data_IF_989675843899
#
_entry.id   IF_989675843899
#
_cell.length_a   1.000
_cell.length_b   1.000
_cell.length_c   1.000
_cell.angle_alpha   90.00
_cell.angle_beta   90.00
_cell.angle_gamma   90.00
#
_symmetry.space_group_name_H-M   'P 1'
#
loop_
_entity.id
_entity.type
_entity.pdbx_description
1 polymer ?
#
# COMPACT_ATOMS: atom_id res chain seq x y z
N UNK A 1 -14.33 28.99 -15.31
CA UNK A 1 -12.69 29.43 -15.28
C UNK A 1 -12.28 27.82 -13.67
N UNK A 2 -12.14 26.78 -14.99
CA UNK A 2 -11.50 25.78 -13.93
C UNK A 2 -10.68 25.89 -13.63
N UNK A 3 -9.98 25.75 -12.63
CA UNK A 3 -8.49 25.28 -11.91
C UNK A 3 -7.97 23.80 -12.32
N UNK A 4 -7.19 23.54 -12.97
CA UNK A 4 -6.95 21.87 -13.41
C UNK A 4 -5.80 21.95 -12.33
N UNK A 5 -5.64 20.68 -11.33
CA UNK A 5 -5.23 20.86 -10.27
C UNK A 5 -4.41 19.34 -11.30
N UNK A 6 -3.15 19.33 -12.20
CA UNK A 6 -2.56 18.51 -12.64
C UNK A 6 -2.27 17.17 -11.67
N UNK A 7 -2.20 16.25 -12.61
CA UNK A 7 -1.47 14.82 -12.24
C UNK A 7 0.03 14.60 -10.87
N UNK A 8 0.52 15.96 -12.09
CA UNK A 8 1.93 15.78 -11.03
C UNK A 8 1.88 16.62 -10.10
N UNK A 9 1.07 17.65 -9.62
CA UNK A 9 1.34 17.92 -8.48
C UNK A 9 0.96 17.25 -7.04
N UNK A 10 -0.12 15.90 -7.12
CA UNK A 10 -0.04 15.21 -6.21
C UNK A 10 1.29 13.83 -5.91
N UNK A 11 1.64 13.31 -7.28
CA UNK A 11 2.56 13.22 -7.48
C UNK A 11 4.13 13.60 -6.66
N UNK A 12 3.96 14.80 -6.62
CA UNK A 12 5.29 15.63 -6.30
C UNK A 12 4.75 15.64 -4.85
N UNK A 13 3.48 15.53 -4.01
CA UNK A 13 3.55 15.67 -2.44
C UNK A 13 3.92 13.97 -2.29
N UNK A 14 3.04 13.05 -2.99
CA UNK A 14 3.67 11.79 -2.60
C UNK A 14 5.00 11.39 -2.66
N UNK A 15 5.82 12.25 -3.56
CA UNK A 15 7.34 11.73 -3.49
C UNK A 15 8.03 12.24 -2.56
N UNK A 16 7.49 13.82 -1.94
CA UNK A 16 7.81 14.46 -0.73
C UNK A 16 7.55 14.01 0.48
N UNK A 17 6.26 13.00 0.83
CA UNK A 17 5.86 12.46 2.29
C UNK A 17 6.89 10.70 1.74
N UNK A 18 7.04 10.02 0.97
CA UNK A 18 7.93 8.79 0.93
C UNK A 18 9.46 9.32 1.25
N UNK A 19 9.95 10.62 1.05
CA UNK A 19 11.41 11.09 1.40
C UNK A 19 11.32 11.41 2.80
N UNK A 20 10.10 12.04 3.39
CA UNK A 20 10.31 12.37 5.10
C UNK A 20 10.01 10.95 5.85
N UNK A 21 9.64 10.16 5.57
CA UNK A 21 9.59 8.47 6.15
C UNK A 21 10.82 8.36 6.10
N UNK A 22 11.36 8.25 5.11
CA UNK A 22 12.93 7.65 5.04
C UNK A 22 13.59 8.45 5.31
N UNK A 23 13.72 9.45 5.59
CA UNK A 23 14.39 10.42 6.75
C UNK A 23 13.70 10.02 8.03
N UNK A 24 12.75 10.00 8.60
CA UNK A 24 12.46 9.42 9.98
C UNK A 24 12.95 8.37 10.18
N UNK A 25 12.70 7.24 9.91
CA UNK A 25 13.56 6.18 9.50
C UNK A 25 14.52 5.98 9.89
N UNK A 26 15.34 7.05 9.18
CA UNK A 26 16.94 6.97 9.51
C UNK A 26 17.35 7.38 10.61
N UNK A 27 16.46 8.86 11.05
CA UNK A 27 16.67 9.41 12.49
C UNK A 27 16.31 8.67 13.59
N UNK A 28 15.68 7.39 13.52
CA UNK A 28 14.99 7.00 14.45
C UNK A 28 16.18 5.78 14.17
N UNK A 29 16.29 5.48 13.63
CA UNK A 29 17.54 4.24 13.56
C UNK A 29 18.92 4.90 14.40
N UNK A 30 19.53 5.89 13.59
CA UNK A 30 20.77 7.07 14.58
C UNK A 30 20.50 6.92 15.97
N UNK A 31 19.45 7.28 16.45
CA UNK A 31 18.76 7.44 17.80
C UNK A 31 18.85 6.01 18.54
N UNK A 32 18.52 5.02 17.99
CA UNK A 32 18.79 3.80 18.57
C UNK A 32 20.21 3.57 18.58
N UNK A 33 20.80 3.74 18.20
CA UNK A 33 22.24 3.28 17.91
C UNK A 33 23.16 4.60 18.40
N UNK A 34 22.89 5.82 18.65
CA UNK A 34 22.80 7.06 19.98
C UNK A 34 23.03 6.35 21.53
N UNK A 35 22.02 5.94 21.24
CA UNK A 35 21.25 4.96 22.88
C UNK A 35 22.13 4.25 23.26
N UNK A 36 22.46 2.97 22.26
CA UNK A 36 23.39 2.44 22.66
C UNK A 36 24.53 2.13 22.83
N UNK A 37 25.00 3.00 22.38
CA UNK A 37 27.04 3.50 22.22
C UNK A 37 26.96 4.39 23.72
N UNK A 38 25.98 4.61 24.33
CA UNK A 38 25.87 5.98 25.14
C UNK A 38 26.39 4.72 26.61
N UNK A 39 24.87 3.76 26.38
CA UNK A 39 25.41 2.86 27.34
C UNK A 39 26.33 1.68 28.02
N UNK A 40 27.31 1.80 26.61
CA UNK A 40 28.95 0.72 26.66
C UNK A 40 29.73 1.84 27.22
N UNK A 41 29.74 3.08 27.31
CA UNK A 41 30.51 4.26 27.97
C UNK A 41 31.04 4.46 29.12
N UNK A 42 29.92 3.82 30.02
CA UNK A 42 29.29 4.45 31.34
C UNK A 42 29.63 3.50 32.24
N UNK A 43 30.51 2.29 31.96
CA UNK A 43 30.49 1.17 32.88
C UNK A 43 32.32 1.59 33.84
N UNK A 44 32.63 2.79 33.74
CA UNK A 44 34.58 2.73 33.71
C UNK A 44 34.76 3.99 34.93
N UNK A 45 33.11 4.71 35.43
CA UNK A 45 34.04 5.85 36.57
C UNK A 45 33.12 5.63 37.46
N UNK A 46 34.36 4.97 39.00
CA UNK A 46 34.18 4.81 40.62
C UNK A 46 33.19 6.08 41.24
N UNK A 47 32.03 5.82 42.57
CA UNK A 47 31.89 6.23 42.49
C UNK A 47 32.28 7.62 43.32
N UNK A 48 31.43 9.46 43.51
CA UNK A 48 31.61 9.61 44.72
C UNK A 48 30.61 10.90 44.60
N UNK A 49 29.82 10.82 45.56
CA UNK A 49 29.12 11.84 45.97
C UNK A 49 27.51 11.56 45.60
N UNK A 50 26.27 11.37 46.06
CA UNK A 50 24.89 10.96 46.27
C UNK A 50 24.62 12.46 46.09
N UNK A 51 23.47 12.67 45.48
CA UNK A 51 22.47 13.38 44.90
C UNK A 51 22.32 13.92 43.79
N UNK A 52 22.08 13.04 42.89
CA UNK A 52 21.37 12.85 41.57
C UNK A 52 20.58 11.79 40.84
N UNK A 53 20.11 11.49 42.27
CA UNK A 53 19.10 10.71 41.35
C UNK A 53 17.54 11.29 41.07
N UNK A 54 17.47 12.04 40.79
CA UNK A 54 16.42 12.92 39.94
C UNK A 54 15.95 13.38 38.97
N UNK A 55 16.90 12.94 37.55
CA UNK A 55 16.76 13.24 36.65
C UNK A 55 16.45 11.96 35.63
N UNK A 56 15.50 12.19 35.08
CA UNK A 56 14.89 11.60 34.11
C UNK A 56 14.59 10.25 34.04
N UNK A 57 13.68 9.53 34.74
CA UNK A 57 12.88 8.80 33.76
C UNK A 57 12.42 9.61 32.61
N UNK A 58 13.05 9.98 31.54
CA UNK A 58 12.66 10.42 30.27
C UNK A 58 11.54 8.81 29.87
N UNK A 59 10.18 9.53 30.76
CA UNK A 59 9.03 8.42 29.84
C UNK A 59 9.41 8.66 28.21
N UNK A 60 10.01 7.57 27.55
CA UNK A 60 9.90 7.35 26.34
C UNK A 60 8.24 6.79 26.10
N UNK A 61 7.95 8.38 25.87
CA UNK A 61 6.63 8.33 25.44
C UNK A 61 6.42 7.14 24.17
N UNK A 62 6.34 6.00 24.23
CA UNK A 62 6.45 4.94 23.34
C UNK A 62 5.16 5.25 22.51
N UNK A 63 5.27 6.34 21.29
CA UNK A 63 3.97 6.62 20.03
C UNK A 63 3.92 5.44 19.27
N UNK A 64 2.58 5.02 19.47
CA UNK A 64 2.58 3.72 18.43
C UNK A 64 1.98 4.43 16.92
N UNK A 65 2.31 3.86 16.12
CA UNK A 65 1.79 4.02 14.49
C UNK A 65 1.01 3.36 14.21
N UNK A 66 -0.26 3.82 13.34
CA UNK A 66 -1.17 3.04 12.62
C UNK A 66 -1.64 3.56 10.97
N UNK A 67 -1.54 2.65 10.02
CA UNK A 67 -1.64 3.06 8.76
C UNK A 67 -3.32 3.40 8.30
N UNK A 68 -3.82 3.73 7.84
CA UNK A 68 -5.09 3.98 6.93
C UNK A 68 -4.84 2.50 5.99
N UNK A 69 -6.71 2.19 6.00
CA UNK A 69 -6.66 0.99 5.56
C UNK A 69 -7.29 1.53 4.11
N UNK A 70 -7.88 1.92 4.05
CA UNK A 70 -8.00 2.58 2.92
C UNK A 70 -8.23 4.20 2.39
N UNK A 71 -8.28 4.25 1.68
CA UNK A 71 -8.38 6.24 1.24
C UNK A 71 -10.34 6.50 1.40
N UNK A 72 -10.00 7.88 1.87
CA UNK A 72 -11.59 8.64 1.75
C UNK A 72 -12.20 8.59 3.07
N UNK A 73 -11.75 7.50 4.08
CA UNK A 73 -12.21 7.74 5.54
C UNK A 73 -11.97 9.20 5.95
N UNK A 74 -13.11 9.49 6.71
CA UNK A 74 -13.42 10.77 7.54
C UNK A 74 -12.26 10.68 8.92
N UNK A 75 -11.57 11.93 8.88
CA UNK A 75 -10.57 12.17 10.03
C UNK A 75 -12.03 13.09 10.45
N UNK A 76 -11.91 12.99 11.99
CA UNK A 76 -12.95 13.60 12.90
C UNK A 76 -12.39 14.65 13.55
N UNK A 77 -13.19 15.69 14.28
CA UNK A 77 -12.75 16.34 15.82
C UNK A 77 -13.35 15.70 16.74
N UNK A 78 -14.18 15.08 17.24
CA UNK A 78 -14.80 14.11 17.86
C UNK A 78 -15.03 12.08 17.66
N UNK A 79 -14.77 11.56 18.52
CA UNK A 79 -15.09 9.78 18.56
C UNK A 79 -16.55 9.54 18.30
N UNK A 80 -17.01 10.17 17.42
CA UNK A 80 -18.37 10.22 16.96
C UNK A 80 -18.97 10.15 15.42
N UNK A 81 -19.81 10.05 14.84
CA UNK A 81 -20.10 10.14 13.09
C UNK A 81 -21.02 11.52 13.17
N UNK A 82 -21.15 12.09 13.98
CA UNK A 82 -21.85 13.53 14.02
C UNK A 82 -20.95 14.53 14.06
N UNK A 83 -19.69 14.50 14.64
CA UNK A 83 -18.56 15.56 14.40
C UNK A 83 -18.33 15.99 13.53
N UNK A 84 -17.77 17.25 13.55
CA UNK A 84 -17.02 17.89 12.10
C UNK A 84 -16.04 17.11 11.52
N UNK A 85 -15.84 16.70 10.15
CA UNK A 85 -14.71 16.43 9.40
C UNK A 85 -14.12 17.22 9.39
N UNK A 86 -12.70 16.49 9.83
CA UNK A 86 -11.47 17.64 9.63
C UNK A 86 -10.80 17.18 8.49
N UNK A 87 -10.75 16.61 7.79
CA UNK A 87 -10.19 15.76 6.66
C UNK A 87 -10.76 14.20 6.67
N UNK A 88 -9.50 13.67 5.06
CA UNK A 88 -9.52 12.00 4.73
C UNK A 88 -8.28 11.69 4.85
N UNK A 89 -8.47 9.98 4.76
CA UNK A 89 -7.11 9.60 4.55
C UNK A 89 -6.96 9.35 3.27
N UNK A 90 -6.05 8.99 2.88
CA UNK A 90 -4.93 8.47 1.85
C UNK A 90 -4.88 7.01 2.54
N UNK A 91 -4.60 6.24 1.77
CA UNK A 91 -4.09 4.50 1.87
C UNK A 91 -2.61 4.51 2.30
N UNK A 92 -2.19 3.86 3.41
CA UNK A 92 -1.21 4.06 4.16
C UNK A 92 -1.01 5.00 4.61
N UNK A 93 -1.50 5.77 4.64
CA UNK A 93 -0.96 7.39 5.73
C UNK A 93 -0.92 6.97 7.06
N UNK A 94 0.20 6.79 7.47
CA UNK A 94 0.87 6.66 9.04
C UNK A 94 0.44 7.90 10.04
N UNK A 95 -0.45 7.66 10.97
CA UNK A 95 -0.46 8.23 12.01
C UNK A 95 -0.46 7.96 13.56
N UNK A 96 0.50 8.82 14.14
CA UNK A 96 0.81 8.86 15.35
C UNK A 96 -0.48 8.47 15.97
N UNK A 97 -0.78 7.54 16.94
CA UNK A 97 -2.21 7.41 17.55
C UNK A 97 -1.34 7.48 19.60
N UNK A 98 -2.52 7.95 20.33
CA UNK A 98 -2.52 8.41 21.67
C UNK A 98 -3.26 7.02 22.48
N UNK A 99 -4.52 7.02 21.44
CA UNK A 99 -5.31 6.03 22.98
C UNK A 99 -6.20 5.27 21.69
N UNK A 100 -6.68 4.58 22.19
CA UNK A 100 -8.50 3.45 21.70
C UNK A 100 -9.09 4.15 22.31
N UNK A 101 -10.79 4.74 21.69
CA UNK A 101 -11.97 5.01 22.70
C UNK A 101 -12.85 4.58 22.31
N UNK A 102 -13.41 3.59 22.54
CA UNK A 102 -15.26 3.40 22.25
C UNK A 102 -15.12 2.90 20.35
N UNK A 103 -14.29 2.74 19.93
CA UNK A 103 -13.92 2.10 18.54
C UNK A 103 -13.24 2.69 17.52
N UNK A 104 -12.98 4.23 18.33
CA UNK A 104 -12.12 5.65 17.58
C UNK A 104 -10.53 5.03 18.26
N UNK A 105 -9.76 5.44 17.20
CA UNK A 105 -8.48 5.99 17.22
C UNK A 105 -8.25 7.59 17.37
N UNK A 106 -7.82 7.85 18.84
CA UNK A 106 -7.49 9.25 18.91
C UNK A 106 -6.11 9.83 17.92
N UNK A 107 -5.66 10.37 17.06
CA UNK A 107 -4.53 10.45 16.83
C UNK A 107 -4.03 12.47 16.75
N UNK A 108 -2.76 12.52 16.67
CA UNK A 108 -2.15 13.47 16.58
C UNK A 108 -2.44 14.33 15.40
N UNK A 109 -2.35 14.90 15.15
CA UNK A 109 -2.44 16.12 13.78
C UNK A 109 -1.65 17.86 14.50
N UNK A 110 -1.23 18.31 13.27
CA UNK A 110 -0.12 19.88 13.79
C UNK A 110 -1.34 20.96 14.45
N UNK A 111 -2.89 20.46 14.46
CA UNK A 111 -3.87 21.33 14.99
C UNK A 111 -4.04 21.03 16.03
N UNK A 112 -3.34 19.86 16.82
CA UNK A 112 -4.02 19.15 17.76
C UNK A 112 -4.61 17.85 17.88
N UNK A 113 -5.34 17.21 18.74
CA UNK A 113 -6.31 15.78 18.11
C UNK A 113 -7.30 15.57 17.74
N UNK A 114 -6.98 14.55 16.69
CA UNK A 114 -8.61 13.85 15.71
C UNK A 114 -8.56 12.61 16.06
N UNK A 115 -9.44 12.53 15.50
CA UNK A 115 -10.56 10.63 15.37
C UNK A 115 -10.31 10.23 14.18
N UNK A 116 -10.25 9.01 14.10
CA UNK A 116 -10.64 8.01 13.18
C UNK A 116 -11.11 6.31 13.97
N UNK A 117 -12.03 6.22 12.86
CA UNK A 117 -12.60 4.61 13.18
C UNK A 117 -11.84 4.07 12.72
N UNK A 118 -11.56 2.89 14.52
CA UNK A 118 -10.24 2.01 14.34
C UNK A 118 -10.32 0.68 13.48
N UNK A 119 -11.24 0.55 12.87
CA UNK A 119 -11.67 -0.38 12.30
C UNK A 119 -11.10 -0.07 10.46
N UNK A 120 -10.50 1.32 10.34
CA UNK A 120 -9.59 1.63 9.37
C UNK A 120 -8.47 2.21 9.64
N UNK A 121 -7.73 1.54 10.60
CA UNK A 121 -6.34 1.38 10.74
C UNK A 121 -5.80 0.41 11.10
N UNK A 122 -4.82 0.07 10.39
CA UNK A 122 -3.77 -1.23 10.90
C UNK A 122 -2.21 -0.73 11.28
N UNK A 123 -1.82 -1.89 12.16
CA UNK A 123 -0.57 -1.87 12.47
C UNK A 123 0.60 -1.94 11.40
N UNK A 124 -0.04 -2.48 10.40
CA UNK A 124 1.28 -2.49 9.52
C UNK A 124 0.63 -1.70 8.09
N UNK A 125 1.43 -1.33 7.20
CA UNK A 125 0.74 -0.85 6.03
C UNK A 125 0.04 -1.89 5.24
N UNK A 126 -0.49 -1.39 4.26
CA UNK A 126 -1.45 -2.55 3.13
C UNK A 126 -0.86 -2.46 2.02
N UNK A 127 -0.22 -3.55 2.23
CA UNK A 127 0.75 -4.32 0.83
C UNK A 127 -0.43 -4.53 -0.28
N UNK A 128 -1.63 -4.76 -0.05
CA UNK A 128 -2.52 -5.39 -1.24
C UNK A 128 -3.95 -4.97 -0.99
N UNK A 129 -4.23 -4.56 -2.25
CA UNK A 129 -6.14 -3.95 -2.27
C UNK A 129 -6.56 -4.83 -2.63
N UNK A 130 -7.59 -5.40 -1.89
CA UNK A 130 -8.76 -6.48 -2.29
C UNK A 130 -9.69 -5.94 -4.01
N UNK A 131 -9.77 -6.44 -4.91
CA UNK A 131 -10.49 -5.75 -6.40
C UNK A 131 -11.46 -6.39 -6.38
N UNK A 132 -11.51 -7.68 -5.37
CA UNK A 132 -12.97 -8.67 -5.48
C UNK A 132 -12.68 -9.88 -6.78
N UNK A 133 -13.86 -10.15 -7.20
CA UNK A 133 -13.55 -11.66 -7.97
C UNK A 133 -13.91 -11.23 -9.48
N UNK A 134 -13.10 -11.92 -9.95
CA UNK A 134 -12.42 -11.89 -11.19
C UNK A 134 -13.21 -13.46 -11.98
N UNK A 135 -13.35 -12.93 -13.13
CA UNK A 135 -13.32 -14.07 -13.95
C UNK A 135 -11.86 -13.95 -15.02
N UNK A 136 -11.52 -15.29 -14.65
CA UNK A 136 -9.98 -15.66 -15.48
C UNK A 136 -10.15 -17.07 -16.27
N UNK A 137 -9.43 -16.15 -17.82
CA UNK A 137 -9.60 -17.06 -18.70
C UNK A 137 -8.15 -17.32 -19.57
N UNK A 138 -7.93 -18.49 -20.28
CA UNK A 138 -6.18 -17.88 -20.70
C UNK A 138 -6.16 -18.12 -22.02
N UNK A 139 -5.27 -18.25 -22.78
CA UNK A 139 -5.17 -18.06 -23.93
C UNK A 139 -3.23 -18.27 -24.25
N UNK A 140 -3.61 -19.48 -25.18
CA UNK A 140 -1.89 -19.26 -25.10
C UNK A 140 -0.37 -18.74 -26.35
N UNK A 141 0.23 -18.81 -26.41
CA UNK A 141 1.46 -18.06 -26.92
C UNK A 141 1.84 -18.17 -28.35
N UNK A 142 1.38 -20.36 -28.78
CA UNK A 142 1.80 -20.73 -29.76
C UNK A 142 1.51 -20.31 -30.94
N UNK A 143 2.06 -20.58 -31.92
CA UNK A 143 2.13 -19.95 -33.37
C UNK A 143 1.17 -20.30 -33.95
N UNK A 144 -0.22 -20.52 -33.75
CA UNK A 144 -1.56 -20.93 -34.12
C UNK A 144 -2.04 -19.96 -35.12
N UNK A 145 -2.56 -20.35 -36.27
CA UNK A 145 -3.30 -19.89 -37.62
C UNK A 145 -4.33 -19.15 -36.90
N UNK A 146 -5.41 -20.32 -35.96
CA UNK A 146 -6.97 -19.23 -35.69
C UNK A 146 -7.60 -19.40 -34.50
N UNK A 147 -6.38 -19.58 -33.38
CA UNK A 147 -7.43 -19.44 -31.95
C UNK A 147 -6.83 -18.47 -31.10
N UNK A 148 -5.77 -17.85 -31.01
CA UNK A 148 -5.05 -17.38 -29.57
C UNK A 148 -4.64 -16.32 -30.22
N UNK A 149 -4.90 -14.85 -29.65
CA UNK A 149 -4.49 -13.54 -29.81
C UNK A 149 -4.29 -13.00 -31.25
N UNK A 150 -4.01 -11.64 -31.25
CA UNK A 150 -3.96 -11.02 -32.32
C UNK A 150 -2.75 -10.44 -33.20
N UNK A 151 -1.77 -11.67 -32.65
CA UNK A 151 -0.60 -12.29 -33.79
C UNK A 151 0.71 -10.97 -33.92
N UNK A 152 0.82 -9.96 -32.98
CA UNK A 152 1.74 -8.87 -33.15
C UNK A 152 2.92 -9.86 -31.92
N UNK A 153 2.68 -10.12 -31.07
CA UNK A 153 3.66 -10.73 -30.12
C UNK A 153 3.83 -10.17 -29.06
N UNK A 154 3.73 -8.67 -29.24
CA UNK A 154 3.37 -7.83 -28.14
C UNK A 154 2.21 -7.09 -27.13
N UNK A 155 2.27 -7.11 -26.00
CA UNK A 155 1.42 -6.71 -25.32
C UNK A 155 1.52 -5.04 -25.25
N UNK A 156 -0.36 -4.48 -24.57
CA UNK A 156 -0.06 -2.83 -25.24
C UNK A 156 1.04 -1.66 -24.33
N UNK A 157 1.66 -2.78 -23.07
CA UNK A 157 3.16 -2.03 -22.83
C UNK A 157 4.12 -1.96 -23.78
N UNK A 158 3.88 -3.03 -25.18
CA UNK A 158 5.08 -3.17 -25.90
C UNK A 158 6.25 -4.09 -25.44
N UNK A 159 5.64 -5.14 -24.60
CA UNK A 159 6.42 -6.11 -23.94
C UNK A 159 6.43 -7.57 -24.44
N UNK A 160 7.45 -7.98 -24.90
CA UNK A 160 6.75 -9.39 -25.77
C UNK A 160 5.79 -10.05 -25.08
N UNK A 161 5.11 -10.67 -25.62
CA UNK A 161 4.05 -11.35 -24.28
C UNK A 161 4.74 -12.88 -24.09
N UNK A 162 4.35 -13.10 -23.06
CA UNK A 162 4.73 -14.09 -22.13
C UNK A 162 4.25 -15.27 -21.65
N UNK A 163 4.27 -16.75 -20.58
CA UNK A 163 3.45 -16.96 -20.30
C UNK A 163 3.18 -16.40 -18.56
N UNK A 164 1.91 -16.09 -18.22
CA UNK A 164 1.74 -14.85 -17.22
C UNK A 164 1.39 -13.75 -17.59
N UNK A 165 1.54 -13.26 -18.84
CA UNK A 165 1.15 -11.79 -18.88
C UNK A 165 -0.25 -11.30 -18.98
N UNK A 166 -0.67 -10.63 -18.51
CA UNK A 166 -2.44 -10.81 -17.81
C UNK A 166 -2.95 -9.35 -19.19
N UNK A 167 -3.81 -9.58 -19.83
CA UNK A 167 -4.94 -8.81 -20.73
C UNK A 167 -5.65 -8.22 -19.51
N UNK A 168 -5.73 -6.95 -19.21
CA UNK A 168 -7.28 -6.55 -18.24
C UNK A 168 -8.00 -5.53 -18.58
N UNK A 169 -9.15 -4.99 -17.69
CA UNK A 169 -9.44 -3.75 -18.63
C UNK A 169 -8.61 -2.64 -17.88
N UNK A 170 -7.78 -1.64 -18.31
CA UNK A 170 -7.26 -0.49 -17.61
C UNK A 170 -7.99 0.47 -16.51
N UNK A 171 -9.13 0.17 -17.03
CA UNK A 171 -10.14 0.67 -16.12
C UNK A 171 -10.03 0.83 -14.56
N UNK A 172 -9.65 -1.05 -14.33
CA UNK A 172 -10.17 -1.33 -12.94
C UNK A 172 -8.67 -1.43 -12.40
N UNK A 173 -7.81 -2.47 -13.58
CA UNK A 173 -6.18 -2.56 -13.16
C UNK A 173 -5.67 -1.69 -14.46
N UNK A 174 -5.13 -0.70 -13.54
CA UNK A 174 -3.86 -0.49 -14.54
C UNK A 174 -2.74 -0.77 -15.13
N UNK A 175 -2.93 -0.43 -16.27
CA UNK A 175 -1.22 -1.25 -17.12
C UNK A 175 -0.40 -0.92 -16.14
N UNK A 176 0.95 -1.91 -16.12
CA UNK A 176 2.34 -1.71 -15.30
C UNK A 176 1.73 -2.26 -13.90
N UNK A 177 0.82 -2.31 -13.64
CA UNK A 177 0.51 -2.45 -11.98
C UNK A 177 0.27 -4.26 -11.86
N UNK A 178 1.23 -4.61 -10.71
CA UNK A 178 1.18 -6.05 -9.90
C UNK A 178 -0.35 -6.47 -9.28
N UNK A 179 -0.86 -7.33 -9.85
CA UNK A 179 -1.71 -8.22 -9.27
C UNK A 179 -1.24 -9.35 -8.38
N UNK A 180 -2.09 -9.92 -7.55
CA UNK A 180 -2.01 -10.59 -7.20
C UNK A 180 -3.47 -11.76 -7.39
N UNK A 181 -2.95 -13.25 -7.85
CA UNK A 181 -4.26 -14.36 -8.09
C UNK A 181 -3.69 -15.43 -7.81
N UNK A 182 -4.46 -16.46 -6.88
CA UNK A 182 -4.23 -17.38 -6.58
C UNK A 182 -2.68 -17.57 -5.36
N UNK A 183 -2.40 -16.19 -4.74
CA UNK A 183 -1.17 -16.40 -4.13
C UNK A 183 0.31 -16.31 -5.18
N UNK A 184 -0.10 -15.92 -6.33
CA UNK A 184 1.03 -15.21 -7.29
C UNK A 184 1.00 -13.77 -8.05
N UNK A 185 1.86 -13.25 -7.78
CA UNK A 185 1.96 -11.91 -8.44
C UNK A 185 1.99 -12.22 -10.42
N UNK A 186 1.27 -11.43 -10.55
CA UNK A 186 1.63 -11.20 -12.18
C UNK A 186 1.51 -9.50 -12.66
N UNK A 187 1.90 -9.20 -13.37
CA UNK A 187 2.00 -7.60 -14.33
C UNK A 187 0.78 -7.78 -15.67
N UNK A 188 -0.06 -6.33 -15.51
CA UNK A 188 -1.08 -6.13 -15.77
C UNK A 188 -0.34 -5.27 -17.53
N UNK A 189 -0.23 -6.50 -18.05
CA UNK A 189 0.63 -5.92 -19.00
C UNK A 189 -0.25 -5.37 -20.68
N UNK A 190 -1.26 -6.14 -20.89
CA UNK A 190 -1.74 -6.00 -21.93
C UNK A 190 -3.47 -5.71 -21.40
N UNK A 191 -4.00 -5.49 -22.74
CA UNK A 191 -5.31 -4.95 -22.79
C UNK A 191 -6.19 -6.05 -24.12
N UNK A 192 -7.48 -6.77 -23.66
CA UNK A 192 -8.58 -6.78 -24.91
C UNK A 192 -9.48 -6.38 -25.12
N UNK A 193 -9.76 -6.40 -26.81
CA UNK A 193 -11.39 -5.83 -26.86
C UNK A 193 -12.40 -6.78 -26.58
N UNK A 194 -12.16 -7.96 -25.32
CA UNK A 194 -13.46 -8.30 -24.94
C UNK A 194 -13.43 -8.16 -23.80
N UNK A 195 -11.97 -8.14 -22.77
CA UNK A 195 -11.63 -7.62 -21.88
C UNK A 195 -11.82 -6.80 -21.10
N UNK A 196 -13.11 -6.38 -20.06
CA UNK A 196 -13.95 -5.45 -19.69
C UNK A 196 -14.39 -5.87 -18.59
N UNK A 197 -14.12 -5.00 -17.68
CA UNK A 197 -14.75 -4.87 -15.94
C UNK A 197 -13.98 -5.71 -15.09
N UNK A 198 -14.29 -7.16 -14.20
CA UNK A 198 -13.66 -7.73 -13.72
C UNK A 198 -13.76 -8.95 -14.67
N UNK A 199 -12.88 -8.77 -15.56
CA UNK A 199 -12.30 -10.06 -16.30
C UNK A 199 -10.87 -9.79 -16.31
N UNK A 200 -9.77 -11.17 -16.66
CA UNK A 200 -9.16 -11.08 -16.73
C UNK A 200 -8.77 -12.37 -18.03
N UNK A 201 -7.25 -12.26 -19.10
CA UNK A 201 -6.93 -12.87 -20.02
C UNK A 201 -5.55 -13.47 -19.50
N UNK A 202 -5.25 -14.54 -19.40
CA UNK A 202 -3.94 -15.05 -18.82
C UNK A 202 -3.09 -15.86 -20.23
N UNK A 203 -1.94 -15.14 -20.33
CA UNK A 203 -1.25 -16.38 -21.15
C UNK A 203 -0.51 -17.01 -20.69
N UNK A 204 -0.71 -18.69 -20.92
CA UNK A 204 -0.12 -19.51 -21.06
C UNK A 204 0.75 -20.13 -22.57
N UNK A 205 1.81 -20.97 -21.65
CA UNK A 205 2.92 -21.37 -22.99
C UNK A 205 1.96 -22.33 -24.25
N UNK A 206 1.03 -22.95 -24.33
CA UNK A 206 0.52 -23.91 -24.52
C UNK A 206 -0.81 -23.80 -24.99
N UNK A 207 -1.48 -24.29 -26.34
CA UNK A 207 -3.14 -24.67 -26.35
C UNK A 207 -3.86 -25.71 -25.15
N UNK A 208 -3.34 -26.24 -25.16
CA UNK A 208 -3.47 -27.22 -24.16
C UNK A 208 -3.66 -26.97 -22.87
N UNK A 209 -2.48 -26.26 -22.58
CA UNK A 209 -2.51 -25.43 -21.42
C UNK A 209 -3.85 -24.42 -20.52
N UNK A 210 -3.80 -23.96 -21.81
CA UNK A 210 -5.11 -23.02 -22.14
C UNK A 210 -6.20 -23.65 -21.99
N UNK A 211 -6.91 -24.88 -22.58
CA UNK A 211 -7.16 -25.81 -22.63
C UNK A 211 -7.86 -26.58 -21.17
N UNK A 212 -6.88 -26.60 -20.70
CA UNK A 212 -7.24 -27.59 -18.95
C UNK A 212 -7.08 -26.66 -17.89
N UNK A 213 -6.85 -25.53 -17.76
CA UNK A 213 -6.66 -24.65 -16.90
C UNK A 213 -8.14 -23.50 -17.52
N UNK A 214 -8.67 -24.17 -18.30
CA UNK A 214 -9.69 -23.53 -18.80
C UNK A 214 -10.46 -22.09 -18.12
N UNK A 215 -11.66 -21.54 -17.58
CA UNK A 215 -12.07 -20.73 -17.23
C UNK A 215 -12.43 -20.98 -15.29
N UNK A 216 -12.04 -19.71 -14.89
CA UNK A 216 -11.97 -19.87 -13.37
C UNK A 216 -12.57 -18.71 -12.40
N UNK A 217 -13.25 -18.74 -11.62
CA UNK A 217 -13.25 -17.53 -10.95
C UNK A 217 -12.01 -17.47 -9.94
N UNK A 218 -11.49 -16.23 -9.70
CA UNK A 218 -10.28 -15.81 -8.16
C UNK A 218 -10.76 -14.81 -7.64
N UNK A 219 -10.47 -14.73 -6.30
CA UNK A 219 -10.29 -13.05 -5.68
C UNK A 219 -9.10 -12.55 -6.41
N UNK A 220 -8.91 -11.39 -6.59
CA UNK A 220 -7.82 -10.57 -7.04
C UNK A 220 -7.57 -9.92 -6.43
N UNK A 221 -6.08 -9.17 -5.97
CA UNK A 221 -5.50 -8.17 -5.19
C UNK A 221 -4.49 -7.27 -5.78
N UNK A 222 -4.79 -6.04 -6.02
CA UNK A 222 -3.72 -5.10 -6.37
C UNK A 222 -3.00 -4.81 -5.36
N UNK A 223 -1.55 -5.01 -5.78
CA UNK A 223 -0.25 -4.64 -4.82
C UNK A 223 0.58 -3.16 -4.99
N UNK A 224 0.16 -2.27 -3.77
CA UNK A 224 0.29 -0.83 -3.90
C UNK A 224 1.33 -0.42 -3.38
N UNK A 225 2.37 -1.28 -3.12
CA UNK A 225 3.81 -1.07 -2.53
C UNK A 225 5.10 -2.02 -3.79
#
# INVERSE_FOLDING_TARGET
MFCGITLTSVYIEQLTLVNLHKERKFKQMVKLLATGVLALSLSLVTPVLGRAEEYNTLIEESYTYKYATSAGVNIRKEPNTDSEILGKTLLNTEFQTVEDVDGWTKITTEAGYAYIKSEYLSDTEIEYIPLGKFKVSHYCIEPHKHICGTGTGLTKLGNKVHPGSLSVDPRVIPLGSTVMINGREYVAEDTGGAIKGNKIDMAVATHKEALNLGVYYAEVYLKVK
#
